data_IF_388362521041
#
_entry.id   IF_388362521041
#
_cell.length_a   1.000
_cell.length_b   1.000
_cell.length_c   1.000
_cell.angle_alpha   90.00
_cell.angle_beta   90.00
_cell.angle_gamma   90.00
#
_symmetry.space_group_name_H-M   'P 1'
#
loop_
_entity.id
_entity.type
_entity.pdbx_description
1 polymer ?
#
# COMPACT_ATOMS: atom_id res chain seq x y z
N UNK A 1 -10.95 36.70 -14.65
CA UNK A 1 -12.40 35.90 -13.81
C UNK A 1 -11.90 34.62 -13.83
N UNK A 2 -11.15 34.33 -12.22
CA UNK A 2 -10.62 32.67 -12.20
C UNK A 2 -11.62 32.04 -11.78
N UNK A 3 -12.30 31.17 -12.48
CA UNK A 3 -13.02 30.03 -12.33
C UNK A 3 -12.48 29.19 -11.28
N UNK A 4 -12.77 29.43 -9.96
CA UNK A 4 -12.56 28.25 -8.89
C UNK A 4 -13.29 26.84 -9.41
N UNK A 5 -12.40 26.02 -9.35
CA UNK A 5 -12.55 24.74 -10.12
C UNK A 5 -12.98 23.79 -8.77
N UNK A 6 -14.13 23.36 -8.82
CA UNK A 6 -14.03 22.55 -7.06
C UNK A 6 -14.26 21.31 -7.89
N UNK A 7 -12.86 20.61 -7.04
CA UNK A 7 -12.65 19.01 -7.16
C UNK A 7 -13.78 18.19 -6.06
N UNK A 8 -14.34 17.58 -6.49
CA UNK A 8 -15.35 16.81 -5.03
C UNK A 8 -14.16 15.01 -5.09
N UNK A 9 -14.18 15.42 -3.89
CA UNK A 9 -13.17 13.60 -3.42
C UNK A 9 -13.80 13.10 -3.40
N UNK A 10 -14.26 11.70 -3.11
CA UNK A 10 -15.16 10.59 -2.25
C UNK A 10 -13.81 10.01 -1.69
N UNK A 11 -13.80 9.81 -0.44
CA UNK A 11 -12.82 9.33 0.31
C UNK A 11 -13.80 8.22 0.73
N UNK A 12 -12.48 6.91 0.51
CA UNK A 12 -13.38 5.84 0.42
C UNK A 12 -12.35 4.96 1.90
N UNK A 13 -11.57 5.67 2.67
CA UNK A 13 -11.01 5.36 4.10
C UNK A 13 -10.67 6.11 4.22
N UNK A 14 -11.15 6.58 5.60
CA UNK A 14 -10.38 7.28 6.90
C UNK A 14 -10.03 6.87 7.97
N UNK A 15 -8.73 7.15 8.10
CA UNK A 15 -8.29 6.46 9.45
C UNK A 15 -7.48 7.09 10.58
N UNK A 16 -7.96 7.33 11.41
CA UNK A 16 -7.32 8.70 12.33
C UNK A 16 -6.42 7.92 13.31
N UNK A 17 -4.79 8.08 12.80
CA UNK A 17 -3.84 6.98 13.37
C UNK A 17 -3.88 8.24 14.91
N UNK A 18 -4.47 8.77 15.52
CA UNK A 18 -4.04 9.12 17.12
C UNK A 18 -5.50 10.29 16.97
N UNK A 19 -6.29 10.33 18.12
CA UNK A 19 -6.82 11.01 18.64
C UNK A 19 -6.55 12.51 18.99
N UNK A 20 -7.41 13.77 17.95
CA UNK A 20 -6.62 15.00 18.62
C UNK A 20 -6.17 15.31 19.83
N UNK A 21 -5.14 15.02 20.04
CA UNK A 21 -4.14 16.03 21.30
C UNK A 21 -4.15 16.99 20.67
N UNK A 22 -4.58 17.76 21.42
CA UNK A 22 -4.42 20.04 21.60
C UNK A 22 -3.06 19.79 21.07
N UNK A 23 -2.25 20.12 20.83
CA UNK A 23 -0.59 20.48 20.65
C UNK A 23 -0.75 21.97 20.07
N UNK A 24 -1.50 22.77 21.34
CA UNK A 24 -1.12 23.98 21.22
C UNK A 24 -0.47 24.30 22.41
N UNK A 25 0.80 23.88 22.73
CA UNK A 25 1.78 24.87 23.19
C UNK A 25 2.85 25.69 21.80
N UNK A 26 3.21 26.62 21.75
CA UNK A 26 4.15 27.26 20.92
C UNK A 26 4.75 26.49 21.25
N UNK A 27 5.37 25.91 20.16
CA UNK A 27 6.83 24.68 19.85
C UNK A 27 8.23 25.74 21.18
N UNK A 28 8.36 25.15 21.84
CA UNK A 28 8.88 26.05 23.06
C UNK A 28 10.38 25.54 22.10
N UNK A 29 11.37 26.71 22.26
CA UNK A 29 12.60 26.44 21.51
C UNK A 29 13.13 24.88 21.84
N UNK A 30 13.74 24.11 20.53
CA UNK A 30 14.73 23.16 21.33
C UNK A 30 15.29 23.50 22.41
N UNK A 31 15.59 23.01 23.39
CA UNK A 31 16.96 24.03 24.52
C UNK A 31 18.08 23.08 23.97
N UNK A 32 19.11 23.53 24.73
CA UNK A 32 20.39 23.53 24.40
C UNK A 32 20.49 21.64 24.88
N UNK A 33 19.78 21.40 25.66
CA UNK A 33 19.70 20.38 26.40
C UNK A 33 19.11 19.14 25.50
N UNK A 34 18.36 19.52 24.17
CA UNK A 34 17.61 18.62 23.90
C UNK A 34 18.23 18.46 22.44
N UNK A 35 19.15 19.13 22.32
CA UNK A 35 20.50 18.24 21.06
C UNK A 35 21.24 17.45 21.58
N UNK A 36 21.25 16.09 20.71
CA UNK A 36 21.73 15.32 20.10
C UNK A 36 23.41 15.59 20.70
N UNK A 37 23.94 14.39 21.50
CA UNK A 37 25.05 15.06 21.98
C UNK A 37 26.00 15.04 20.73
N UNK A 38 26.92 16.15 20.34
CA UNK A 38 27.65 16.21 19.15
C UNK A 38 28.57 15.02 18.69
N UNK A 39 28.66 13.95 19.70
CA UNK A 39 29.57 13.02 20.08
C UNK A 39 28.86 11.49 20.01
N UNK A 40 27.41 11.96 19.94
CA UNK A 40 27.12 10.39 19.72
C UNK A 40 26.76 10.16 18.61
N UNK A 41 27.83 9.16 17.60
CA UNK A 41 28.08 8.34 16.99
C UNK A 41 27.42 7.30 17.72
N UNK A 42 25.61 6.31 17.07
CA UNK A 42 25.32 5.54 17.26
C UNK A 42 26.46 4.04 17.21
N UNK A 43 27.23 3.76 17.69
CA UNK A 43 28.59 2.77 17.63
C UNK A 43 27.60 1.51 17.60
N UNK A 44 26.95 1.36 15.88
CA UNK A 44 26.86 -0.13 15.51
C UNK A 44 28.38 -0.95 15.75
N UNK A 45 28.50 -1.63 16.37
CA UNK A 45 29.63 -2.48 16.20
C UNK A 45 29.34 -3.24 15.16
N UNK A 46 29.70 -3.29 13.98
CA UNK A 46 30.06 -4.63 13.09
C UNK A 46 30.85 -5.20 13.72
N UNK A 47 29.87 -6.40 13.97
CA UNK A 47 30.83 -7.44 14.55
C UNK A 47 31.41 -8.01 13.46
N UNK A 48 32.80 -8.25 13.42
CA UNK A 48 32.92 -9.28 11.95
C UNK A 48 32.86 -10.48 12.27
N UNK A 49 32.09 -11.03 13.35
CA UNK A 49 31.12 -12.28 13.15
C UNK A 49 29.52 -11.43 13.19
N UNK A 50 28.88 -11.55 12.07
CA UNK A 50 28.10 -11.92 12.81
C UNK A 50 27.10 -12.77 13.21
N UNK A 51 25.98 -12.42 14.24
CA UNK A 51 25.47 -13.46 15.15
C UNK A 51 24.93 -15.11 14.51
N UNK A 52 25.37 -16.05 15.12
CA UNK A 52 25.56 -17.22 14.58
C UNK A 52 23.83 -18.17 13.98
N UNK A 53 23.00 -17.58 14.12
CA UNK A 53 21.90 -18.10 13.35
C UNK A 53 22.37 -17.12 12.25
N UNK A 54 23.16 -16.35 11.56
CA UNK A 54 23.28 -15.91 10.28
C UNK A 54 24.01 -17.17 9.37
N UNK A 55 24.90 -18.27 10.26
CA UNK A 55 25.31 -19.46 9.39
C UNK A 55 25.23 -20.30 8.61
N UNK A 56 23.53 -20.46 8.79
CA UNK A 56 22.69 -21.33 8.05
C UNK A 56 22.00 -20.96 7.44
N UNK A 57 21.63 -19.83 6.86
CA UNK A 57 21.30 -19.49 5.38
C UNK A 57 21.61 -19.19 4.35
N UNK A 58 21.45 -19.36 3.46
CA UNK A 58 21.86 -18.93 2.05
C UNK A 58 22.43 -17.84 2.26
N UNK A 59 23.31 -16.73 1.67
CA UNK A 59 24.01 -15.61 1.40
C UNK A 59 23.28 -15.14 0.22
N UNK A 60 21.85 -14.64 1.15
CA UNK A 60 20.95 -13.66 0.25
C UNK A 60 21.42 -12.63 -0.26
N UNK A 61 21.36 -11.87 -1.19
CA UNK A 61 21.36 -10.14 -1.36
C UNK A 61 20.21 -9.56 -0.86
N UNK A 62 20.05 -9.24 0.04
CA UNK A 62 19.24 -8.65 0.87
C UNK A 62 18.70 -7.09 -0.06
N UNK A 63 17.31 -6.72 -0.05
CA UNK A 63 16.84 -5.49 -1.02
C UNK A 63 15.32 -5.12 -0.34
N UNK A 64 14.74 -4.15 -1.20
CA UNK A 64 14.17 -3.31 -0.90
C UNK A 64 13.04 -3.54 -1.98
N UNK A 65 11.89 -3.29 -1.82
CA UNK A 65 10.71 -3.29 -2.80
C UNK A 65 11.54 -2.39 -4.27
N UNK A 66 11.70 -1.20 -3.84
CA UNK A 66 11.99 -0.11 -4.48
C UNK A 66 13.00 -0.75 -5.56
N UNK A 67 13.94 -1.25 -5.47
CA UNK A 67 15.53 -1.68 -5.79
C UNK A 67 15.23 -3.08 -7.05
N UNK A 68 13.82 -3.58 -6.50
CA UNK A 68 13.60 -4.69 -7.65
C UNK A 68 13.16 -4.76 -8.92
N UNK A 69 13.96 -5.48 -10.05
CA UNK A 69 13.98 -5.02 -11.50
C UNK A 69 13.57 -6.33 -11.97
N UNK A 70 12.93 -6.71 -12.62
CA UNK A 70 12.70 -8.07 -13.74
C UNK A 70 13.94 -8.79 -13.75
N UNK A 71 15.34 -8.07 -13.55
CA UNK A 71 16.39 -8.81 -14.02
C UNK A 71 17.04 -9.22 -12.35
N UNK A 72 16.26 -9.23 -11.50
CA UNK A 72 16.99 -9.33 -10.16
C UNK A 72 16.79 -10.75 -10.06
N UNK A 73 17.88 -11.55 -9.66
CA UNK A 73 17.97 -12.58 -9.29
C UNK A 73 18.21 -12.89 -8.11
N UNK A 74 18.38 -14.08 -7.31
CA UNK A 74 18.48 -14.82 -5.94
C UNK A 74 18.44 -13.52 -4.78
N UNK A 75 17.45 -12.57 -5.16
CA UNK A 75 17.34 -11.97 -4.12
C UNK A 75 16.37 -12.06 -3.22
N UNK A 76 16.43 -11.36 -1.40
CA UNK A 76 15.69 -11.67 -0.42
C UNK A 76 15.13 -10.07 -0.27
N UNK A 77 13.88 -10.05 0.48
CA UNK A 77 13.32 -9.02 0.65
C UNK A 77 12.39 -9.33 2.31
N UNK A 78 12.35 -8.08 3.16
CA UNK A 78 11.80 -8.63 4.09
C UNK A 78 10.48 -7.73 4.21
N UNK A 79 9.38 -7.87 3.94
CA UNK A 79 8.02 -7.68 3.90
C UNK A 79 7.19 -7.79 4.92
N UNK A 80 6.07 -6.78 5.02
CA UNK A 80 4.71 -6.89 5.54
C UNK A 80 3.65 -7.45 4.45
N UNK A 81 3.09 -8.87 4.75
CA UNK A 81 1.70 -9.16 4.17
C UNK A 81 0.70 -8.19 4.68
N UNK A 82 -0.39 -7.37 3.74
CA UNK A 82 -1.18 -6.72 4.83
C UNK A 82 -2.59 -7.13 4.02
N UNK A 83 -2.61 -7.94 2.51
CA UNK A 83 -3.32 -8.92 2.22
C UNK A 83 -3.36 -9.92 1.37
N UNK A 84 -4.10 -10.83 1.58
CA UNK A 84 -4.03 -12.69 1.20
C UNK A 84 -5.44 -12.38 0.79
N UNK A 85 -5.45 -12.81 -0.78
CA UNK A 85 -6.89 -13.18 -1.66
C UNK A 85 -7.53 -14.62 -0.79
N UNK A 86 -8.58 -14.96 -1.16
CA UNK A 86 -9.31 -16.44 -1.25
C UNK A 86 -8.39 -17.20 -2.48
N UNK A 87 -8.27 -17.89 -2.39
CA UNK A 87 -7.58 -19.07 -3.61
C UNK A 87 -8.68 -18.99 -4.45
N UNK A 88 -8.54 -18.87 -6.27
CA UNK A 88 -9.21 -18.31 -7.07
C UNK A 88 -8.38 -19.64 -8.22
N UNK A 89 -9.49 -19.50 -9.24
CA UNK A 89 -8.50 -20.35 -10.56
C UNK A 89 -8.13 -19.12 -11.17
N UNK A 90 -7.19 -19.09 -11.85
CA UNK A 90 -6.53 -17.93 -13.09
C UNK A 90 -6.32 -18.58 -14.21
N UNK A 91 -6.93 -18.39 -15.71
CA UNK A 91 -6.65 -19.04 -16.47
C UNK A 91 -5.01 -18.69 -16.89
N UNK A 92 -3.87 -19.21 -16.91
CA UNK A 92 -2.67 -18.88 -17.39
C UNK A 92 -3.10 -18.72 -19.48
N UNK A 93 -2.85 -17.37 -19.70
CA UNK A 93 -2.66 -17.09 -21.25
C UNK A 93 -1.63 -18.21 -22.67
N UNK A 94 -0.45 -18.43 -21.45
CA UNK A 94 0.52 -18.33 -22.29
C UNK A 94 0.51 -20.19 -22.40
N UNK A 95 0.20 -20.58 -21.17
CA UNK A 95 -0.23 -22.25 -20.90
C UNK A 95 -1.37 -22.73 -21.18
N UNK A 96 -1.91 -21.46 -22.20
CA UNK A 96 -3.86 -22.05 -22.36
C UNK A 96 -4.60 -22.84 -20.85
N UNK A 97 -3.97 -22.85 -20.13
CA UNK A 97 -4.35 -23.59 -18.69
C UNK A 97 -5.12 -23.19 -17.28
N UNK A 98 -5.93 -23.65 -16.86
CA UNK A 98 -6.49 -23.05 -15.36
C UNK A 98 -5.08 -23.49 -14.25
N UNK A 99 -4.82 -22.58 -13.48
CA UNK A 99 -4.11 -22.60 -12.97
C UNK A 99 -4.51 -22.18 -11.36
N UNK A 100 -4.39 -22.26 -9.85
CA UNK A 100 -4.69 -22.48 -8.75
C UNK A 100 -3.68 -20.85 -8.40
N UNK A 101 -4.37 -20.08 -8.08
CA UNK A 101 -3.89 -18.78 -7.66
C UNK A 101 -4.35 -17.89 -6.55
N UNK A 102 -3.09 -17.70 -5.95
CA UNK A 102 -3.36 -16.42 -4.43
C UNK A 102 -3.02 -15.93 -4.51
N UNK A 103 -3.24 -14.00 -3.98
CA UNK A 103 -2.98 -13.26 -4.43
C UNK A 103 -2.46 -12.30 -2.97
N UNK A 104 -1.32 -11.42 -2.48
CA UNK A 104 -1.19 -11.14 -1.63
C UNK A 104 -0.88 -9.43 -1.89
N UNK A 105 -1.04 -8.76 -0.95
CA UNK A 105 -0.09 -7.16 -1.10
C UNK A 105 0.98 -7.19 0.17
N UNK A 106 1.98 -7.15 -0.54
CA UNK A 106 3.12 -6.75 0.26
C UNK A 106 3.75 -5.53 0.33
N UNK A 107 4.23 -5.21 1.49
CA UNK A 107 5.37 -3.95 1.57
C UNK A 107 6.53 -3.63 2.54
N UNK A 108 7.33 -2.67 1.98
CA UNK A 108 8.24 -2.31 3.09
C UNK A 108 8.43 -1.11 2.94
N UNK A 109 9.74 -0.18 3.45
CA UNK A 109 9.55 1.25 3.77
C UNK A 109 9.45 1.95 2.34
N UNK A 110 9.95 0.98 1.59
CA UNK A 110 10.14 1.79 0.14
C UNK A 110 8.96 1.66 -1.52
N UNK A 111 8.18 0.47 -1.01
CA UNK A 111 7.35 0.10 -2.54
C UNK A 111 6.00 -0.49 -1.27
N UNK A 112 4.92 -0.80 -1.57
CA UNK A 112 4.13 -1.77 -2.12
C UNK A 112 4.50 -2.38 -3.21
N UNK A 113 3.92 -3.73 -3.41
CA UNK A 113 3.97 -4.79 -4.58
C UNK A 113 3.26 -5.86 -4.06
N UNK A 114 2.26 -6.19 -5.80
CA UNK A 114 1.26 -7.45 -5.58
C UNK A 114 2.53 -8.70 -5.73
N UNK A 115 2.22 -9.67 -4.99
CA UNK A 115 2.74 -10.84 -4.90
C UNK A 115 1.68 -11.96 -5.75
N UNK A 116 2.07 -12.71 -6.25
CA UNK A 116 0.74 -13.89 -6.77
C UNK A 116 1.33 -14.99 -6.87
N UNK A 117 0.90 -15.96 -5.96
CA UNK A 117 1.40 -17.45 -5.54
C UNK A 117 0.81 -18.31 -6.36
N UNK A 118 1.37 -19.69 -7.50
CA UNK A 118 0.86 -20.13 -8.11
C UNK A 118 1.05 -21.49 -7.56
N UNK A 119 -0.35 -22.39 -7.92
CA UNK A 119 0.27 -24.18 -7.87
C UNK A 119 0.72 -24.17 -6.28
N UNK A 120 1.62 -24.96 -6.43
CA UNK A 120 2.43 -25.49 -4.83
C UNK A 120 2.71 -24.53 -3.83
N UNK A 121 2.61 -23.23 -4.39
CA UNK A 121 3.29 -22.08 -3.12
C UNK A 121 1.93 -21.36 -2.79
N UNK A 122 0.43 -21.91 -3.40
CA UNK A 122 -0.95 -21.55 -2.87
C UNK A 122 -1.13 -21.46 -1.70
N UNK A 123 -0.93 -23.03 -1.15
CA UNK A 123 -1.12 -23.44 0.20
C UNK A 123 -0.05 -22.78 1.25
N UNK A 124 1.07 -23.07 0.93
CA UNK A 124 1.84 -22.14 2.25
C UNK A 124 1.58 -20.53 2.12
N UNK A 125 1.16 -20.03 0.57
CA UNK A 125 0.82 -18.65 0.89
C UNK A 125 -0.70 -18.47 2.02
N UNK A 126 -1.49 -19.45 1.97
CA UNK A 126 -2.65 -19.20 2.63
C UNK A 126 -2.30 -19.55 4.18
N UNK A 127 -1.47 -20.44 4.64
CA UNK A 127 -1.05 -20.15 5.93
C UNK A 127 0.25 -19.01 6.11
N UNK A 128 0.19 -17.95 6.02
CA UNK A 128 1.01 -16.46 6.06
C UNK A 128 -0.62 -16.10 7.08
N UNK A 129 0.05 -15.36 8.12
CA UNK A 129 -0.21 -14.28 8.77
C UNK A 129 -0.54 -12.97 8.30
N UNK A 130 -1.52 -12.49 8.03
CA UNK A 130 -1.64 -11.04 7.56
C UNK A 130 -1.42 -10.04 8.48
N UNK A 131 -0.86 -9.22 8.37
CA UNK A 131 0.18 -8.28 9.23
C UNK A 131 1.95 -8.81 9.73
N UNK A 132 1.53 -10.28 9.04
CA UNK A 132 3.11 -10.87 9.33
C UNK A 132 4.27 -10.10 8.90
N UNK A 133 5.32 -10.65 9.46
CA UNK A 133 6.49 -9.65 8.53
C UNK A 133 7.76 -10.92 8.28
N UNK A 134 7.38 -11.07 7.19
CA UNK A 134 8.73 -12.71 5.89
C UNK A 134 9.48 -11.74 5.43
N UNK A 135 10.68 -12.79 5.45
CA UNK A 135 11.34 -12.39 4.40
C UNK A 135 10.69 -13.60 3.31
N UNK A 136 11.22 -13.02 2.18
CA UNK A 136 10.52 -14.02 0.86
C UNK A 136 11.74 -14.06 -0.03
N UNK A 137 12.51 -15.16 -0.63
CA UNK A 137 13.15 -15.18 -1.50
C UNK A 137 12.45 -16.37 -2.67
N UNK A 138 13.67 -16.66 -3.29
CA UNK A 138 13.25 -17.45 -4.66
C UNK A 138 12.01 -17.32 -5.45
N UNK A 139 11.39 -16.04 -5.37
CA UNK A 139 10.36 -15.59 -6.11
C UNK A 139 11.01 -15.24 -7.61
N UNK A 140 10.41 -14.89 -8.06
CA UNK A 140 10.33 -14.03 -9.77
C UNK A 140 9.95 -12.53 -9.49
N UNK A 141 10.55 -11.46 -10.34
CA UNK A 141 9.87 -10.38 -10.78
C UNK A 141 9.37 -9.88 -11.86
N UNK A 142 8.62 -9.45 -12.01
CA UNK A 142 7.97 -10.10 -13.06
C UNK A 142 6.84 -8.64 -13.63
N UNK A 143 6.78 -7.51 -15.03
CA UNK A 143 5.74 -6.67 -15.22
C UNK A 143 4.34 -7.01 -14.69
N UNK A 144 3.57 -6.08 -13.84
CA UNK A 144 2.68 -6.11 -12.74
C UNK A 144 1.33 -6.09 -14.50
N UNK A 145 0.42 -7.33 -14.41
CA UNK A 145 -0.17 -7.12 -15.42
C UNK A 145 -1.44 -6.21 -15.60
N UNK A 146 -1.46 -5.51 -16.30
CA UNK A 146 -2.32 -3.90 -16.57
C UNK A 146 -3.79 -3.79 -16.05
N UNK A 147 -4.25 -5.18 -15.02
CA UNK A 147 -5.37 -5.49 -14.29
C UNK A 147 -5.14 -5.78 -12.54
N UNK A 148 -4.08 -5.31 -11.87
CA UNK A 148 -3.92 -5.65 -10.77
C UNK A 148 -5.26 -4.38 -10.29
N UNK A 149 -6.32 -4.01 -10.61
CA UNK A 149 -7.66 -3.51 -9.80
C UNK A 149 -6.88 -2.38 -9.02
N UNK A 150 -5.80 -1.31 -9.60
CA UNK A 150 -5.43 -0.24 -8.30
C UNK A 150 -5.01 -0.69 -7.01
N UNK A 151 -4.55 -1.99 -7.03
CA UNK A 151 -4.65 -2.79 -5.70
C UNK A 151 -2.82 -2.17 -5.09
N UNK A 152 -2.27 -2.18 -6.06
CA UNK A 152 -0.59 -1.44 -5.82
C UNK A 152 -0.51 -0.04 -6.53
N UNK A 153 0.45 0.66 -6.28
CA UNK A 153 0.73 2.10 -7.36
C UNK A 153 2.20 1.15 -8.22
N UNK A 154 2.40 -0.31 -7.98
CA UNK A 154 4.07 -0.63 -8.17
C UNK A 154 3.34 -1.13 -9.96
N UNK A 155 4.47 -1.00 -11.01
CA UNK A 155 4.35 -1.45 -11.85
C UNK A 155 4.98 -3.11 -12.40
N UNK A 156 5.46 -3.36 -11.18
CA UNK A 156 5.84 -4.91 -10.71
C UNK A 156 5.14 -5.79 -10.35
N UNK A 157 5.47 -6.90 -10.18
CA UNK A 157 4.93 -7.89 -9.31
C UNK A 157 6.00 -9.20 -9.40
N UNK A 158 5.52 -9.82 -7.93
CA UNK A 158 6.50 -10.79 -7.69
C UNK A 158 5.33 -12.27 -7.97
N UNK A 159 6.11 -13.16 -8.70
CA UNK A 159 5.36 -14.08 -8.94
C UNK A 159 6.28 -15.52 -8.01
N UNK A 160 5.60 -16.18 -7.27
CA UNK A 160 6.01 -17.02 -6.03
C UNK A 160 5.39 -18.66 -6.50
N UNK A 161 6.85 -19.31 -6.82
CA UNK A 161 6.56 -20.59 -7.31
C UNK A 161 7.04 -21.45 -6.54
N UNK A 162 6.92 -22.92 -6.61
CA UNK A 162 7.16 -23.88 -6.04
C UNK A 162 8.57 -23.77 -5.30
N UNK A 163 9.84 -22.74 -6.08
CA UNK A 163 11.04 -22.54 -5.23
C UNK A 163 10.70 -21.15 -4.62
N UNK A 164 9.63 -20.45 -4.38
CA UNK A 164 9.59 -19.32 -3.11
C UNK A 164 9.48 -19.83 -2.10
N UNK A 165 9.97 -18.80 -1.32
CA UNK A 165 9.74 -19.31 0.68
C UNK A 165 9.47 -18.22 0.95
N UNK A 166 9.03 -18.93 2.21
CA UNK A 166 8.51 -17.45 3.07
C UNK A 166 9.02 -18.19 4.73
N UNK A 167 10.06 -17.20 5.28
CA UNK A 167 10.00 -17.44 6.66
C UNK A 167 9.56 -15.87 7.76
N UNK A 168 8.42 -16.52 8.34
CA UNK A 168 7.97 -15.26 9.48
C UNK A 168 9.38 -14.93 10.54
N UNK A 169 9.46 -13.31 10.48
CA UNK A 169 10.37 -12.80 11.21
C UNK A 169 9.73 -12.05 12.72
N UNK A 170 10.25 -11.69 13.40
CA UNK A 170 10.07 -10.94 14.56
C UNK A 170 10.04 -9.32 13.93
N UNK A 171 8.73 -9.11 13.96
CA UNK A 171 8.36 -7.61 13.89
C UNK A 171 9.18 -6.58 15.05
N UNK A 172 10.12 -5.98 14.16
CA UNK A 172 11.44 -5.34 15.09
C UNK A 172 10.52 -3.38 14.80
N UNK A 173 9.24 -3.61 13.99
CA UNK A 173 8.70 -2.02 14.07
C UNK A 173 9.59 -1.70 13.07
N UNK A 174 10.37 -1.68 12.37
CA UNK A 174 10.92 -0.75 11.22
C UNK A 174 10.12 -0.76 9.84
N UNK A 175 9.24 -2.05 9.61
CA UNK A 175 8.49 -2.04 8.40
C UNK A 175 6.71 -1.44 9.06
N UNK A 176 6.41 -0.53 8.29
CA UNK A 176 5.52 0.12 8.65
C UNK A 176 4.11 -0.78 9.25
N UNK A 177 2.85 -0.53 9.57
CA UNK A 177 1.66 -1.58 9.51
C UNK A 177 0.98 -1.17 8.39
N UNK A 178 0.77 -0.13 7.71
CA UNK A 178 0.40 0.18 6.57
C UNK A 178 1.62 1.22 5.70
N UNK A 179 1.18 0.65 4.33
CA UNK A 179 2.10 1.96 3.33
C UNK A 179 1.24 2.47 2.91
N UNK A 180 1.70 3.73 2.40
CA UNK A 180 1.05 4.91 1.46
C UNK A 180 1.61 5.47 0.93
N UNK A 181 1.23 5.69 -0.77
CA UNK A 181 2.31 6.93 -1.49
C UNK A 181 1.58 8.11 -1.56
N UNK A 182 1.77 8.88 -0.75
CA UNK A 182 1.14 10.08 -0.56
C UNK A 182 1.67 10.97 -2.05
N UNK A 183 0.41 11.22 -2.14
CA UNK A 183 0.80 12.61 -3.47
C UNK A 183 0.28 13.84 -2.97
N UNK A 184 0.81 14.80 -3.34
CA UNK A 184 0.14 16.25 -3.07
C UNK A 184 -0.35 16.65 -3.29
N UNK A 185 -2.13 17.34 -2.67
CA UNK A 185 -2.80 17.92 -2.79
C UNK A 185 -2.75 18.81 -4.29
N UNK A 186 -1.79 19.10 -5.01
CA UNK A 186 -1.79 20.06 -6.34
C UNK A 186 -1.77 19.11 -6.98
N UNK A 187 -1.59 17.77 -7.37
CA UNK A 187 -1.44 16.87 -7.94
C UNK A 187 -2.45 16.33 -8.37
N UNK A 188 -3.45 16.37 -7.76
CA UNK A 188 -5.00 15.68 -7.62
C UNK A 188 -5.86 16.47 -8.26
N UNK A 189 -5.50 17.55 -9.41
CA UNK A 189 -6.33 18.30 -9.77
C UNK A 189 -6.36 17.90 -11.32
N UNK A 190 -4.58 17.19 -11.80
CA UNK A 190 -4.32 16.46 -13.16
C UNK A 190 -4.42 15.12 -12.97
N UNK A 191 -5.40 13.99 -11.63
CA UNK A 191 -5.56 12.95 -11.87
C UNK A 191 -6.72 13.01 -12.57
N UNK A 192 -6.94 11.82 -12.96
CA UNK A 192 -8.49 11.00 -14.00
C UNK A 192 -9.42 10.89 -12.97
N UNK A 193 -10.53 11.45 -13.56
CA UNK A 193 -11.54 10.74 -12.24
C UNK A 193 -11.27 8.76 -12.24
N UNK A 194 -11.66 8.56 -10.48
CA UNK A 194 -11.50 7.29 -10.29
C UNK A 194 -10.15 6.82 -10.11
N UNK A 195 -9.07 7.76 -9.97
CA UNK A 195 -7.73 7.20 -9.61
C UNK A 195 -7.63 7.35 -8.05
N UNK A 196 -7.51 5.97 -7.29
CA UNK A 196 -7.24 6.47 -6.41
C UNK A 196 -5.69 6.38 -5.41
N UNK A 197 -5.82 7.31 -4.86
CA UNK A 197 -4.91 8.16 -4.31
C UNK A 197 -4.57 8.49 -2.26
N UNK A 198 -3.58 7.70 -1.74
CA UNK A 198 -3.05 8.26 -0.74
C UNK A 198 -3.00 10.12 -0.77
N UNK A 199 -3.32 10.56 0.36
CA UNK A 199 -3.39 12.13 0.81
C UNK A 199 -3.20 11.99 2.17
N UNK A 200 -2.18 12.55 2.63
CA UNK A 200 -1.89 13.68 4.01
C UNK A 200 -1.94 14.79 4.14
N UNK A 201 -3.18 15.44 5.09
CA UNK A 201 -3.36 16.61 5.28
C UNK A 201 -3.54 17.08 6.27
N UNK A 202 -3.60 18.08 6.86
CA UNK A 202 -3.65 18.86 8.21
C UNK A 202 -5.36 19.31 8.19
N UNK A 203 -6.21 18.78 8.74
CA UNK A 203 -8.06 19.27 9.14
C UNK A 203 -7.72 20.54 9.58
N UNK A 204 -8.37 21.43 8.79
CA UNK A 204 -8.37 22.70 8.60
C UNK A 204 -9.46 23.30 9.53
N UNK A 205 -10.83 23.33 9.55
CA UNK A 205 -12.27 23.19 9.65
C UNK A 205 -13.03 22.12 9.87
N UNK A 206 -13.51 21.37 10.69
CA UNK A 206 -14.25 20.23 10.74
C UNK A 206 -15.46 20.51 10.91
N UNK A 207 -16.01 21.72 10.40
CA UNK A 207 -17.09 22.13 10.30
C UNK A 207 -17.74 22.32 9.09
N UNK A 208 -17.37 22.95 7.84
CA UNK A 208 -17.65 23.03 6.69
C UNK A 208 -18.57 21.86 6.01
N UNK A 209 -19.56 22.24 5.59
CA UNK A 209 -20.58 21.57 5.07
C UNK A 209 -20.02 20.96 3.75
N UNK A 210 -20.00 19.16 3.39
CA UNK A 210 -19.66 19.48 1.72
C UNK A 210 -21.50 19.26 1.79
N UNK A 211 -21.58 20.06 0.38
CA UNK A 211 -22.42 20.51 -0.80
C UNK A 211 -22.93 19.27 -1.69
N UNK A 212 -23.75 18.29 -1.19
CA UNK A 212 -23.80 17.22 -1.80
C UNK A 212 -24.76 17.42 -2.98
N UNK A 213 -23.81 17.89 -4.05
CA UNK A 213 -24.34 17.79 -5.28
C UNK A 213 -25.54 16.53 -5.74
N UNK A 214 -26.40 16.66 -4.90
CA UNK A 214 -27.64 15.88 -6.13
C UNK A 214 -28.24 16.36 -7.14
N UNK A 215 -28.39 15.56 -8.36
CA UNK A 215 -28.53 15.88 -9.36
C UNK A 215 -29.95 16.26 -9.45
N UNK A 216 -30.69 17.00 -10.06
CA UNK A 216 -32.08 17.15 -9.84
C UNK A 216 -32.76 16.28 -10.77
N UNK A 217 -33.55 15.41 -10.77
CA UNK A 217 -34.10 14.74 -11.16
C UNK A 217 -34.93 15.48 -11.93
N UNK A 218 -34.93 15.05 -13.79
CA UNK A 218 -35.32 15.67 -14.44
C UNK A 218 -36.87 15.21 -14.62
N UNK A 219 -37.71 15.20 -13.88
CA UNK A 219 -39.31 14.45 -14.02
C UNK A 219 -39.97 15.93 -13.91
N UNK A 220 -41.11 16.45 -14.79
CA UNK A 220 -41.60 16.98 -15.18
C UNK A 220 -41.93 17.46 -16.59
N UNK A 221 -42.78 16.36 -16.89
CA UNK A 221 -43.38 17.39 -18.39
C UNK A 221 -44.11 16.60 -18.96
N UNK A 222 -45.57 16.00 -18.63
CA UNK A 222 -46.98 16.09 -19.25
C UNK A 222 -48.14 15.84 -18.66
N UNK A 223 -48.92 16.89 -19.42
CA UNK A 223 -50.56 16.97 -19.66
C UNK A 223 -51.28 16.11 -18.88
N UNK A 224 -52.42 15.97 -18.10
CA UNK A 224 -53.17 17.52 -19.20
C UNK A 224 -54.13 17.46 -18.03
N UNK A 225 -55.29 18.89 -18.40
CA UNK A 225 -56.27 19.29 -17.81
C UNK A 225 -57.52 19.00 -17.55
N UNK A 226 -58.08 18.23 -16.28
CA UNK A 226 -59.89 18.28 -16.44
C UNK A 226 -60.20 18.62 -15.33
N UNK A 227 -61.20 19.76 -15.71
CA UNK A 227 -61.99 20.44 -15.21
C UNK A 227 -63.28 19.57 -14.35
N UNK A 228 -63.70 19.72 -12.89
CA UNK A 228 -64.48 20.26 -12.96
C UNK A 228 -65.17 21.40 -11.77
N UNK A 229 -66.38 21.60 -12.13
CA UNK A 229 -66.98 22.93 -11.63
C UNK A 229 -68.56 22.28 -10.87
N UNK A 230 -68.65 22.28 -9.76
CA UNK A 230 -69.73 22.19 -8.97
C UNK A 230 -70.20 20.77 -8.62
#
# INVERSE_FOLDING_TARGET
MLKLARSVLTIHELEVVSPSVCVIGDPAPLRKEDEFPTDYRPFYPWPDNPPGYIGAYPRFDYTTIARLSPSSEQFCIIVRITKISRRATSFNKSLRMKKLAVQMVVHDQTGDMVAIAWDESVDRSESLIVNGVYLIWGATVLDAITNTNGLTNSTLRLNCDGRTQFKRVIDDRRIPKQFFAFQSIHVIEKLQKGHVVDVLGVVGDPGADVVRSAKPSKDGGRRDGSKETL
#
